data_IF_237312161049
#
_entry.id   IF_237312161049
#
_cell.length_a   1.000
_cell.length_b   1.000
_cell.length_c   1.000
_cell.angle_alpha   90.00
_cell.angle_beta   90.00
_cell.angle_gamma   90.00
#
_symmetry.space_group_name_H-M   'P 1'
#
loop_
_entity.id
_entity.type
_entity.pdbx_description
1 polymer ?
#
# COMPACT_ATOMS: atom_id res chain seq x y z
N UNK A 1 58.61 50.81 32.62
CA UNK A 1 57.38 51.67 31.90
C UNK A 1 57.27 50.66 31.14
N UNK A 2 55.87 49.82 31.46
CA UNK A 2 55.79 48.57 30.76
C UNK A 2 54.21 48.54 30.18
N UNK A 3 54.13 48.25 29.28
CA UNK A 3 52.74 48.32 28.89
C UNK A 3 52.26 46.92 28.43
N UNK A 4 51.47 46.49 29.55
CA UNK A 4 50.32 45.05 29.39
C UNK A 4 49.58 45.27 29.94
N UNK A 5 47.97 45.57 29.97
CA UNK A 5 46.97 45.31 30.66
C UNK A 5 45.94 46.16 29.44
N UNK A 6 45.45 45.30 28.09
CA UNK A 6 44.39 45.27 27.92
C UNK A 6 43.56 44.03 27.08
N UNK A 7 42.58 43.80 27.57
CA UNK A 7 41.60 42.82 26.76
C UNK A 7 41.40 41.43 26.89
N UNK A 8 40.35 41.08 27.80
CA UNK A 8 39.66 39.88 27.86
C UNK A 8 38.21 40.50 27.57
N UNK A 9 38.37 39.56 26.26
CA UNK A 9 36.85 39.92 25.90
C UNK A 9 35.93 38.64 26.01
N UNK A 10 34.87 38.63 26.68
CA UNK A 10 34.52 37.10 26.80
C UNK A 10 33.78 37.05 25.47
N UNK A 11 34.04 36.18 24.82
CA UNK A 11 32.94 35.82 23.48
C UNK A 11 32.30 34.21 24.44
N UNK A 12 30.71 35.02 24.72
CA UNK A 12 29.85 34.08 25.12
C UNK A 12 29.08 33.21 23.96
N UNK A 13 29.84 31.93 23.78
CA UNK A 13 29.68 30.98 22.74
C UNK A 13 28.18 30.07 23.45
N UNK A 14 27.29 30.71 22.22
CA UNK A 14 25.62 30.64 21.88
C UNK A 14 25.95 28.99 21.63
N UNK A 15 25.33 28.26 22.77
CA UNK A 15 25.23 26.52 22.23
C UNK A 15 24.59 26.48 20.97
N UNK A 16 25.11 26.14 20.01
CA UNK A 16 24.53 25.25 19.14
C UNK A 16 23.48 24.02 19.11
N UNK A 17 22.50 24.52 19.99
CA UNK A 17 21.43 22.99 20.13
C UNK A 17 21.26 22.80 18.77
N UNK A 18 22.05 21.87 17.87
CA UNK A 18 21.62 20.47 17.25
C UNK A 18 20.04 19.72 17.49
N UNK A 19 18.56 20.58 16.98
CA UNK A 19 18.14 19.41 16.98
C UNK A 19 18.14 18.29 16.12
N UNK A 20 18.56 17.40 16.83
CA UNK A 20 18.11 15.97 15.94
C UNK A 20 17.12 15.82 15.65
N UNK A 21 16.93 16.37 14.29
CA UNK A 21 14.90 15.77 13.80
C UNK A 21 15.11 14.15 13.51
N UNK A 22 14.46 13.17 14.98
CA UNK A 22 14.59 12.22 14.32
C UNK A 22 13.79 11.78 13.28
N UNK A 23 14.09 11.65 11.98
CA UNK A 23 13.48 10.98 11.02
C UNK A 23 12.82 9.94 11.15
N UNK A 24 11.41 10.04 10.98
CA UNK A 24 10.48 8.66 11.10
C UNK A 24 11.05 7.75 10.45
N UNK A 25 10.46 6.54 10.63
CA UNK A 25 11.46 5.45 9.90
C UNK A 25 11.18 5.27 8.51
N UNK A 26 11.54 5.79 7.25
CA UNK A 26 11.12 5.65 6.41
C UNK A 26 10.99 3.76 6.07
N UNK A 27 9.83 3.63 6.07
CA UNK A 27 9.15 2.29 5.98
C UNK A 27 10.08 1.97 4.69
N UNK A 28 10.31 0.92 4.69
CA UNK A 28 11.11 0.50 2.88
C UNK A 28 10.07 0.25 2.57
N UNK A 29 9.91 0.29 1.35
CA UNK A 29 9.26 0.08 0.25
C UNK A 29 9.97 -0.69 -0.90
N UNK A 30 9.31 -1.80 -0.88
CA UNK A 30 10.22 -3.20 -1.89
C UNK A 30 8.88 -3.04 -2.53
N UNK A 31 8.58 -3.08 -4.00
CA UNK A 31 7.50 -3.11 -5.16
C UNK A 31 7.32 -4.51 -5.25
N UNK A 32 6.37 -5.22 -5.10
CA UNK A 32 6.01 -6.38 -6.02
C UNK A 32 6.44 -6.81 -6.82
N UNK A 33 7.25 -7.62 -7.34
CA UNK A 33 7.74 -8.00 -8.65
C UNK A 33 6.53 -8.00 -9.62
N UNK A 34 6.55 -7.60 -11.06
CA UNK A 34 5.87 -7.76 -11.69
C UNK A 34 4.88 -9.17 -11.73
N UNK A 35 5.73 -10.04 -12.18
CA UNK A 35 5.38 -11.58 -12.04
C UNK A 35 4.40 -12.19 -10.88
N UNK A 36 4.91 -11.18 -9.68
CA UNK A 36 3.99 -11.58 -8.41
C UNK A 36 2.82 -11.33 -8.26
N UNK A 37 2.93 -9.84 -8.77
CA UNK A 37 1.50 -8.80 -9.23
C UNK A 37 0.65 -9.63 -10.18
N UNK A 38 0.87 -10.03 -11.39
CA UNK A 38 0.32 -10.65 -12.30
C UNK A 38 -0.74 -12.38 -11.92
N UNK A 39 0.54 -13.43 -11.07
CA UNK A 39 -0.18 -14.46 -10.08
C UNK A 39 -1.07 -13.94 -9.25
N UNK A 40 -1.27 -12.57 -8.61
CA UNK A 40 -2.19 -12.22 -7.87
C UNK A 40 -3.48 -12.00 -8.35
N UNK A 41 -3.32 -11.51 -9.12
CA UNK A 41 -4.62 -11.38 -9.94
C UNK A 41 -5.28 -12.39 -10.76
N UNK A 42 -4.29 -13.69 -11.35
CA UNK A 42 -5.35 -14.05 -11.70
C UNK A 42 -5.37 -15.32 -10.82
N UNK A 43 -4.63 -15.76 -9.71
CA UNK A 43 -5.20 -16.50 -8.64
C UNK A 43 -6.57 -15.53 -8.12
N UNK A 44 -6.79 -14.29 -8.40
CA UNK A 44 -8.20 -13.64 -8.27
C UNK A 44 -9.08 -13.90 -9.31
N UNK A 45 -8.58 -14.39 -9.91
CA UNK A 45 -9.42 -14.80 -11.78
C UNK A 45 -10.13 -13.31 -12.12
N UNK A 46 -9.04 -12.39 -12.02
CA UNK A 46 -9.74 -10.92 -12.65
C UNK A 46 -10.21 -10.75 -13.73
N UNK A 47 -11.05 -10.05 -14.26
CA UNK A 47 -11.96 -9.39 -15.43
C UNK A 47 -12.09 -8.10 -15.48
N UNK A 48 -12.06 -8.09 -17.08
CA UNK A 48 -12.62 -6.49 -17.39
C UNK A 48 -14.03 -6.07 -16.33
N UNK A 49 -14.79 -6.95 -15.59
CA UNK A 49 -15.22 -6.59 -14.99
C UNK A 49 -15.60 -6.20 -13.43
N UNK A 50 -14.24 -6.48 -13.31
CA UNK A 50 -13.94 -6.54 -11.71
C UNK A 50 -13.28 -4.84 -11.38
N UNK A 51 -13.50 -4.61 -10.23
CA UNK A 51 -12.74 -3.21 -9.25
C UNK A 51 -11.56 -3.68 -8.78
N UNK A 52 -10.67 -3.78 -8.82
CA UNK A 52 -9.22 -3.97 -7.68
C UNK A 52 -9.01 -2.93 -7.44
N UNK A 53 -9.06 -3.02 -5.64
CA UNK A 53 -8.55 -2.26 -4.83
C UNK A 53 -7.34 -2.41 -4.29
N UNK A 54 -5.90 -1.89 -4.08
CA UNK A 54 -4.75 -2.22 -3.69
C UNK A 54 -4.66 -1.37 -2.11
N UNK A 55 -4.64 -1.58 -1.34
CA UNK A 55 -4.50 -1.26 0.22
C UNK A 55 -3.10 -1.00 0.28
N UNK A 56 -2.61 0.24 0.51
CA UNK A 56 -1.26 0.57 0.55
C UNK A 56 -0.38 0.21 -0.91
N UNK A 57 -1.12 1.09 -1.82
CA UNK A 57 -0.16 1.05 -3.09
C UNK A 57 1.01 0.97 -3.93
N UNK A 58 1.77 1.28 -3.26
CA UNK A 58 2.61 2.29 -3.18
C UNK A 58 2.57 3.21 -4.50
N UNK A 59 3.64 2.62 -5.84
CA UNK A 59 3.81 3.27 -6.88
C UNK A 59 2.49 2.84 -7.54
N UNK A 60 1.59 2.12 -7.25
CA UNK A 60 0.83 2.14 -8.55
C UNK A 60 0.39 0.68 -8.82
N UNK A 61 1.20 0.13 -9.02
CA UNK A 61 1.49 -1.11 -10.04
C UNK A 61 0.46 -2.12 -9.99
N UNK A 62 0.11 -2.28 -9.20
CA UNK A 62 -1.16 -3.46 -9.05
C UNK A 62 -2.66 -3.13 -9.72
N UNK A 63 -2.91 -1.79 -9.61
CA UNK A 63 -4.42 -1.01 -9.84
C UNK A 63 -3.93 -1.36 -11.71
N UNK A 64 -2.12 -0.32 -11.91
CA UNK A 64 -1.91 0.09 -13.46
C UNK A 64 -1.84 -1.67 -14.47
N UNK A 65 -1.30 -2.69 -13.67
CA UNK A 65 -1.56 -3.91 -14.18
C UNK A 65 -2.40 -4.36 -14.52
N UNK A 66 -3.98 -4.25 -13.12
CA UNK A 66 -4.87 -4.67 -13.90
C UNK A 66 -5.19 -4.18 -14.98
N UNK A 67 -5.60 -2.72 -14.51
CA UNK A 67 -5.46 -1.93 -15.88
C UNK A 67 -5.43 -2.59 -17.36
N UNK A 68 -4.20 -2.79 -17.25
CA UNK A 68 -3.50 -2.61 -18.58
C UNK A 68 -3.86 -4.25 -19.40
N UNK A 69 -3.46 -5.50 -18.47
CA UNK A 69 -3.85 -6.68 -18.90
C UNK A 69 -4.95 -7.41 -18.39
N UNK A 70 -5.77 -7.09 -17.86
CA UNK A 70 -7.32 -7.44 -17.13
C UNK A 70 -8.31 -6.93 -17.79
N UNK A 71 -8.07 -5.32 -17.99
CA UNK A 71 -9.18 -4.53 -18.51
C UNK A 71 -9.94 -4.01 -17.49
N UNK A 72 -9.52 -4.46 -16.17
CA UNK A 72 -10.34 -4.14 -14.75
C UNK A 72 -9.73 -2.68 -14.78
N UNK A 73 -10.71 -1.71 -13.91
CA UNK A 73 -10.38 -0.90 -12.99
C UNK A 73 -9.78 -1.09 -11.67
N UNK A 74 -8.61 -0.15 -11.30
CA UNK A 74 -7.88 -0.07 -10.36
C UNK A 74 -8.00 0.85 -9.27
N UNK A 75 -8.03 0.92 -8.02
CA UNK A 75 -8.02 1.68 -6.95
C UNK A 75 -7.20 1.94 -6.19
N UNK A 76 -6.06 2.77 -5.98
CA UNK A 76 -5.05 2.29 -5.04
C UNK A 76 -4.99 3.73 -3.97
N UNK A 77 -5.07 2.97 -3.11
CA UNK A 77 -5.17 4.06 -1.43
C UNK A 77 -3.88 3.67 -0.78
N UNK A 78 -3.22 5.14 -0.90
CA UNK A 78 -1.67 5.26 -0.08
C UNK A 78 -2.03 6.58 0.74
N UNK A 79 -0.92 6.08 1.61
CA UNK A 79 -0.97 7.55 2.65
C UNK A 79 0.15 8.43 2.62
N UNK A 80 1.05 8.08 1.69
CA UNK A 80 1.96 8.74 1.41
C UNK A 80 2.03 9.54 0.10
N UNK A 81 1.87 11.14 0.16
CA UNK A 81 1.22 12.03 -1.10
C UNK A 81 2.40 11.70 -2.48
N UNK A 82 3.50 11.62 -1.90
CA UNK A 82 5.04 11.34 -3.37
C UNK A 82 4.69 10.40 -3.63
N UNK A 83 4.23 9.03 -3.44
CA UNK A 83 3.92 7.89 -4.06
C UNK A 83 2.08 8.14 -4.95
N UNK A 84 1.58 8.56 -4.55
CA UNK A 84 0.20 9.31 -5.18
C UNK A 84 0.65 9.84 -6.20
N UNK A 85 1.12 10.66 -6.31
CA UNK A 85 1.62 11.80 -7.38
C UNK A 85 2.22 10.90 -8.19
N UNK A 86 3.45 9.93 -8.35
CA UNK A 86 3.96 9.32 -8.72
C UNK A 86 3.31 8.49 -9.40
N UNK A 87 2.39 7.56 -9.16
CA UNK A 87 1.28 6.91 -9.49
C UNK A 87 0.44 7.27 -10.57
N UNK A 88 -0.13 8.22 -10.03
CA UNK A 88 -0.78 8.90 -11.45
C UNK A 88 0.04 9.07 -12.36
N UNK A 89 1.20 9.56 -12.29
CA UNK A 89 1.98 10.10 -13.62
C UNK A 89 1.97 8.53 -14.13
N UNK A 90 2.62 7.56 -13.90
CA UNK A 90 2.75 6.24 -13.96
C UNK A 90 1.48 5.71 -15.25
N UNK A 91 0.21 5.89 -13.88
CA UNK A 91 -0.96 5.49 -14.82
C UNK A 91 -1.25 6.18 -16.29
N UNK A 92 -0.68 7.69 -16.32
CA UNK A 92 -0.90 8.79 -17.39
C UNK A 92 0.21 7.74 -18.38
N UNK A 93 1.42 7.96 -18.24
CA UNK A 93 2.35 6.96 -18.84
C UNK A 93 2.31 5.92 -19.99
N UNK A 94 1.51 5.08 -19.18
CA UNK A 94 0.97 3.67 -19.46
C UNK A 94 -0.39 4.07 -19.84
N UNK A 95 -1.29 5.08 -20.23
CA UNK A 95 -2.57 5.49 -20.87
C UNK A 95 -3.28 4.42 -20.24
N UNK A 96 -3.93 4.33 -19.08
CA UNK A 96 -4.82 3.64 -18.20
C UNK A 96 -5.47 4.86 -17.05
N UNK A 97 -5.32 5.86 -17.19
CA UNK A 97 -5.49 6.98 -16.59
C UNK A 97 -7.07 7.13 -16.13
N UNK A 98 -7.40 6.99 -17.14
CA UNK A 98 -9.27 7.15 -17.56
C UNK A 98 -9.67 5.78 -16.61
N UNK A 99 -8.54 4.35 -16.42
CA UNK A 99 -9.73 3.42 -15.30
C UNK A 99 -8.59 3.16 -14.27
N UNK A 100 -8.13 3.77 -13.68
CA UNK A 100 -7.17 3.30 -12.48
C UNK A 100 -7.28 5.08 -11.96
N UNK A 101 -7.79 5.04 -10.30
CA UNK A 101 -7.83 5.98 -9.29
C UNK A 101 -6.67 5.87 -8.27
N UNK A 102 -5.95 7.03 -8.13
CA UNK A 102 -5.70 6.89 -6.52
C UNK A 102 -5.94 7.72 -5.59
N UNK A 103 -6.43 7.37 -4.44
CA UNK A 103 -6.55 8.25 -3.33
C UNK A 103 -5.28 7.84 -2.17
N UNK A 104 -5.70 9.54 -1.55
CA UNK A 104 -4.28 9.75 -0.70
C UNK A 104 -5.30 9.40 0.28
N UNK A 105 -4.73 8.54 1.46
CA UNK A 105 -5.33 8.46 2.40
C UNK A 105 -5.26 7.02 3.30
N UNK A 106 -5.51 6.95 4.32
CA UNK A 106 -5.50 5.86 5.46
C UNK A 106 -6.28 4.62 5.06
N UNK A 107 -5.72 3.62 4.57
CA UNK A 107 -5.83 2.23 3.92
C UNK A 107 -7.29 1.96 5.07
N UNK A 108 -7.13 1.96 6.46
CA UNK A 108 -8.21 1.56 7.42
C UNK A 108 -9.34 2.44 7.43
N UNK A 109 -9.26 3.61 6.84
CA UNK A 109 -10.43 4.40 7.01
C UNK A 109 -11.16 4.77 4.94
N UNK A 110 -10.51 4.18 4.20
CA UNK A 110 -10.94 4.17 3.00
C UNK A 110 -12.22 3.47 2.92
N UNK A 111 -12.94 3.85 2.13
CA UNK A 111 -14.14 3.10 1.64
C UNK A 111 -13.99 2.09 0.52
N UNK A 112 -14.16 0.98 0.92
CA UNK A 112 -13.88 -0.52 0.43
C UNK A 112 -15.09 -1.14 -0.36
N UNK A 113 -16.20 -0.62 -0.04
CA UNK A 113 -17.22 -0.97 -0.72
C UNK A 113 -17.92 -1.31 -2.12
N UNK A 114 -17.27 -0.63 -3.02
CA UNK A 114 -17.02 -0.97 -4.47
C UNK A 114 -15.68 -1.78 -4.87
N UNK A 115 -14.93 -2.97 -4.04
CA UNK A 115 -14.15 -3.87 -5.03
C UNK A 115 -15.17 -4.89 -5.11
N UNK A 116 -14.51 -5.50 -5.93
CA UNK A 116 -14.75 -6.87 -6.32
C UNK A 116 -13.26 -7.72 -6.03
N UNK A 117 -12.28 -7.23 -5.78
CA UNK A 117 -11.13 -7.84 -5.27
C UNK A 117 -10.54 -6.79 -4.77
N UNK A 118 -9.55 -7.02 -3.51
CA UNK A 118 -8.53 -6.39 -2.62
C UNK A 118 -7.17 -7.36 -2.77
N UNK A 119 -6.17 -6.05 -2.93
CA UNK A 119 -5.08 -6.65 -2.74
C UNK A 119 -4.05 -6.20 -1.70
N UNK A 120 -3.11 -7.00 -0.88
CA UNK A 120 -2.40 -6.51 0.27
C UNK A 120 -1.39 -7.28 0.00
N UNK A 121 0.13 -6.00 0.45
CA UNK A 121 1.10 -6.32 0.64
C UNK A 121 1.60 -5.41 1.76
N UNK A 122 1.28 -6.23 2.84
CA UNK A 122 2.00 -5.26 4.10
C UNK A 122 2.13 -5.91 5.19
N UNK A 123 1.49 -6.84 6.36
CA UNK A 123 2.52 -7.69 7.41
C UNK A 123 1.18 -7.45 7.96
N UNK A 124 1.33 -9.31 8.85
CA UNK A 124 0.35 -9.66 9.47
C UNK A 124 -0.59 -8.84 10.55
N UNK A 125 0.65 -7.77 11.34
CA UNK A 125 -0.65 -7.31 12.14
C UNK A 125 -1.47 -6.35 11.51
N UNK A 126 -0.88 -5.44 10.51
CA UNK A 126 -1.93 -4.78 9.29
C UNK A 126 -3.08 -5.64 8.61
N UNK A 127 -2.46 -7.39 8.54
CA UNK A 127 -4.12 -7.94 7.57
C UNK A 127 -4.71 -7.96 8.98
N UNK A 128 -4.70 -8.44 10.01
CA UNK A 128 -5.28 -8.35 11.06
C UNK A 128 -6.34 -7.74 11.60
N UNK A 129 -5.52 -6.69 11.38
CA UNK A 129 -6.60 -5.58 11.70
C UNK A 129 -7.60 -4.93 10.40
N UNK A 130 -7.13 -5.65 8.92
CA UNK A 130 -8.34 -4.79 8.20
C UNK A 130 -9.63 -6.28 8.57
N UNK A 131 -8.83 -7.45 8.97
CA UNK A 131 -10.23 -8.55 8.62
C UNK A 131 -11.54 -8.44 9.22
N UNK A 132 -12.00 -7.58 9.46
CA UNK A 132 -13.45 -7.04 9.74
C UNK A 132 -13.57 -6.30 8.95
N UNK A 133 -13.07 -4.98 8.61
CA UNK A 133 -13.36 -4.19 7.32
C UNK A 133 -13.51 -4.81 6.41
N UNK A 134 -12.52 -5.95 6.25
CA UNK A 134 -13.11 -6.75 4.75
C UNK A 134 -13.95 -7.80 4.88
N UNK A 135 -14.22 -8.09 5.42
CA UNK A 135 -15.53 -8.95 6.26
C UNK A 135 -16.65 -8.35 5.88
N UNK A 136 -16.87 -7.07 6.61
CA UNK A 136 -17.80 -6.01 6.59
C UNK A 136 -18.17 -5.10 5.49
N UNK A 137 -17.52 -4.36 4.70
CA UNK A 137 -17.77 -3.47 3.99
C UNK A 137 -17.62 -4.16 2.46
N UNK A 138 -16.68 -5.35 2.20
CA UNK A 138 -16.78 -6.13 0.67
C UNK A 138 -18.07 -6.80 0.42
N UNK A 139 -19.28 -6.79 -0.30
CA UNK A 139 -19.87 -7.73 -0.95
C UNK A 139 -19.30 -8.90 -0.76
N UNK A 140 -20.54 -9.78 -0.63
CA UNK A 140 -20.35 -11.40 -0.77
C UNK A 140 -19.77 -11.81 -2.14
N UNK A 141 -18.62 -12.42 -1.97
CA UNK A 141 -18.33 -13.08 -3.63
C UNK A 141 -16.74 -12.56 -3.74
N UNK A 142 -16.42 -11.15 -3.19
CA UNK A 142 -15.45 -10.41 -3.30
C UNK A 142 -14.35 -11.77 -2.99
N UNK A 143 -13.20 -11.16 -3.54
CA UNK A 143 -12.22 -11.44 -3.42
C UNK A 143 -10.94 -11.26 -2.96
N UNK A 144 -10.58 -11.78 -2.20
CA UNK A 144 -9.26 -11.08 -1.20
C UNK A 144 -7.48 -11.56 -1.45
N UNK A 145 -6.85 -10.90 -1.86
CA UNK A 145 -5.65 -11.63 -2.41
C UNK A 145 -4.62 -11.11 -1.73
N UNK A 146 -3.78 -11.93 -0.58
CA UNK A 146 -2.43 -11.31 0.28
C UNK A 146 -1.43 -11.52 -0.16
N UNK A 147 0.07 -10.84 -1.00
CA UNK A 147 1.32 -11.46 -0.89
C UNK A 147 1.74 -11.77 0.49
N UNK A 148 2.25 -13.22 0.53
CA UNK A 148 3.45 -13.68 2.10
C UNK A 148 2.31 -13.95 2.95
N UNK A 149 1.51 -12.96 3.26
CA UNK A 149 0.85 -12.32 5.02
C UNK A 149 -0.62 -12.84 4.70
N UNK A 150 -0.75 -13.64 5.98
CA UNK A 150 -2.09 -13.79 6.10
C UNK A 150 -2.74 -13.00 7.07
N UNK A 151 -4.11 -12.90 6.99
CA UNK A 151 -5.39 -11.82 7.42
C UNK A 151 -6.07 -12.87 8.59
N UNK A 152 -5.08 -12.31 9.88
CA UNK A 152 -5.52 -12.46 11.30
C UNK A 152 -5.81 -14.59 11.33
N UNK A 153 -7.12 -14.76 11.41
CA UNK A 153 -7.42 -16.09 12.01
C UNK A 153 -8.33 -16.68 11.02
N UNK A 154 -8.55 -15.98 9.47
CA UNK A 154 -9.80 -15.99 8.31
C UNK A 154 -9.00 -16.98 7.40
N UNK A 155 -9.39 -18.20 7.56
CA UNK A 155 -8.90 -19.35 6.91
C UNK A 155 -9.11 -18.86 5.17
N UNK A 156 -7.74 -19.25 4.27
CA UNK A 156 -7.86 -18.77 3.11
C UNK A 156 -8.64 -19.69 2.18
N UNK A 157 -9.28 -19.60 1.31
CA UNK A 157 -10.11 -20.57 0.09
C UNK A 157 -8.75 -21.37 -0.52
N UNK A 158 -7.95 -20.46 -1.18
CA UNK A 158 -6.70 -21.02 -1.92
C UNK A 158 -5.23 -20.38 -1.54
N UNK A 159 -4.42 -21.28 -1.40
CA UNK A 159 -3.00 -20.96 -1.45
C UNK A 159 -2.18 -21.25 -2.43
N UNK A 160 -1.12 -20.51 -2.96
CA UNK A 160 -0.39 -20.66 -4.52
C UNK A 160 0.87 -20.10 -3.92
N UNK A 161 1.71 -20.99 -4.33
CA UNK A 161 3.19 -21.02 -4.38
C UNK A 161 4.05 -20.58 -5.79
N UNK A 162 4.47 -19.02 -5.80
CA UNK A 162 5.08 -18.54 -7.23
C UNK A 162 6.49 -17.81 -6.70
N UNK A 163 7.61 -18.48 -7.49
CA UNK A 163 8.51 -18.26 -6.52
C UNK A 163 9.04 -18.65 -5.43
N UNK A 164 9.58 -17.97 -4.65
CA UNK A 164 9.67 -18.11 -3.07
C UNK A 164 8.71 -17.62 -2.21
N UNK A 165 7.57 -17.04 -2.48
CA UNK A 165 6.85 -16.07 -2.11
C UNK A 165 5.17 -17.20 -2.08
N UNK A 166 4.68 -17.16 -0.77
CA UNK A 166 2.97 -17.21 -0.49
C UNK A 166 2.29 -16.71 -0.93
N UNK A 167 0.91 -16.76 -1.64
CA UNK A 167 -0.06 -15.88 -2.03
C UNK A 167 -0.93 -16.75 -1.79
N UNK A 168 -1.85 -15.83 -0.48
CA UNK A 168 -3.63 -16.16 -0.53
C UNK A 168 -4.43 -15.52 -0.96
N UNK A 169 -5.63 -16.48 -0.79
CA UNK A 169 -6.89 -15.60 -1.70
C UNK A 169 -8.13 -16.28 -0.45
N UNK A 170 -8.71 -15.14 -0.26
CA UNK A 170 -10.13 -15.16 0.21
C UNK A 170 -11.68 -15.16 -0.79
N UNK A 171 -12.34 -15.74 -0.27
CA UNK A 171 -13.86 -15.29 -1.05
C UNK A 171 -15.06 -14.75 0.50
N UNK A 172 -14.84 -13.88 0.01
CA UNK A 172 -15.90 -12.75 1.39
C UNK A 172 -17.23 -14.06 1.51
N UNK A 173 -17.59 -14.14 2.54
CA UNK A 173 -18.87 -15.75 2.79
C UNK A 173 -19.92 -14.43 2.42
N UNK A 174 -21.49 -15.59 2.55
CA UNK A 174 -22.42 -14.60 2.08
C UNK A 174 -22.41 -14.62 3.57
N UNK A 175 -23.18 -13.25 3.62
CA UNK A 175 -23.52 -12.64 5.28
C UNK A 175 -25.04 -13.86 5.74
N UNK A 176 -24.65 -14.39 7.14
CA UNK A 176 -25.36 -15.52 7.40
C UNK A 176 -26.85 -14.24 8.13
N UNK A 177 -27.84 -14.64 7.18
CA UNK A 177 -29.10 -13.31 8.01
C UNK A 177 -29.47 -14.02 9.11
#
# INVERSE_FOLDING_TARGET
>A
MNRRDLLRSCAAGIPLTIVSGARAPQMYWAGTPQRIVEAMLDLARVTAGDVVYDLGSGDGRIPIIAAQKYGARGVGVEIQPQLVRRSRQTARDGAVDDRVTFVEGDLFKADISAATVVTLWLNDRMNARLEPKLKTELKPGSRVVSHQFRIGQWVPAQTSHVDDVDLFLWVVPEHAG
#
